data_IF_860799180288
#
_entry.id   IF_860799180288
#
_cell.length_a   1.000
_cell.length_b   1.000
_cell.length_c   1.000
_cell.angle_alpha   90.00
_cell.angle_beta   90.00
_cell.angle_gamma   90.00
#
_symmetry.space_group_name_H-M   'P 1'
#
loop_
_entity.id
_entity.type
_entity.pdbx_description
1 polymer ?
#
# COMPACT_ATOMS: atom_id res chain seq x y z
N UNK A 1 -39.49 31.63 29.16
CA UNK A 1 -40.50 30.24 28.65
C UNK A 1 -39.54 29.17 28.46
N UNK A 2 -39.64 27.89 29.69
CA UNK A 2 -38.49 26.58 29.97
C UNK A 2 -39.34 26.12 29.13
N UNK A 3 -38.12 24.99 28.05
CA UNK A 3 -38.27 23.98 27.67
C UNK A 3 -37.99 22.91 28.38
N UNK A 4 -38.44 22.15 28.90
CA UNK A 4 -38.04 20.66 29.36
C UNK A 4 -38.00 19.65 29.01
N UNK A 5 -36.90 18.78 28.13
CA UNK A 5 -36.32 18.04 27.57
C UNK A 5 -36.73 16.47 28.56
N UNK A 6 -37.48 15.53 27.85
CA UNK A 6 -37.71 14.40 28.59
C UNK A 6 -36.57 13.74 28.57
N UNK A 7 -36.15 13.14 30.36
CA UNK A 7 -34.94 11.80 30.13
C UNK A 7 -35.86 10.54 30.19
N UNK A 8 -35.66 10.03 28.85
CA UNK A 8 -36.09 8.67 28.82
C UNK A 8 -34.90 7.76 28.81
N UNK A 9 -34.46 7.80 30.46
CA UNK A 9 -33.72 6.38 30.68
C UNK A 9 -34.16 4.90 30.55
N UNK A 10 -33.76 4.10 29.52
CA UNK A 10 -34.18 2.98 29.24
C UNK A 10 -33.39 2.10 30.11
N UNK A 11 -33.85 1.20 31.36
CA UNK A 11 -32.92 0.70 32.10
C UNK A 11 -32.96 -0.59 31.52
N UNK A 12 -31.25 -1.06 31.45
CA UNK A 12 -30.83 -2.54 31.24
C UNK A 12 -31.43 -3.55 31.85
N UNK A 13 -31.30 -4.09 31.49
CA UNK A 13 -32.31 -5.81 32.24
C UNK A 13 -31.07 -6.95 31.09
N UNK A 14 -29.80 -6.82 31.89
CA UNK A 14 -29.37 -8.19 31.66
C UNK A 14 -29.85 -9.80 32.44
N UNK A 15 -29.80 -10.39 31.01
CA UNK A 15 -30.59 -12.05 31.03
C UNK A 15 -29.43 -12.58 30.64
N UNK A 16 -28.25 -12.78 30.94
CA UNK A 16 -27.01 -13.95 30.54
C UNK A 16 -28.23 -15.48 30.84
N UNK A 17 -27.84 -16.10 29.73
CA UNK A 17 -28.72 -17.39 29.54
C UNK A 17 -27.17 -18.14 29.45
N UNK A 18 -26.87 -19.40 30.59
CA UNK A 18 -25.51 -19.79 30.24
C UNK A 18 -26.75 -21.79 29.91
N UNK A 19 -27.03 -21.74 28.61
CA UNK A 19 -27.34 -23.45 28.31
C UNK A 19 -26.19 -23.86 27.97
N UNK A 20 -25.54 -24.89 28.83
CA UNK A 20 -24.65 -25.23 28.09
C UNK A 20 -25.59 -27.08 27.62
N UNK A 21 -25.28 -27.05 26.51
CA UNK A 21 -25.51 -28.52 25.95
C UNK A 21 -24.17 -29.68 25.76
N UNK A 22 -23.97 -30.19 26.49
CA UNK A 22 -23.17 -31.48 26.51
C UNK A 22 -23.29 -32.27 24.98
N UNK A 23 -22.20 -32.93 24.05
CA UNK A 23 -22.65 -34.15 23.37
C UNK A 23 -22.36 -35.13 23.71
N UNK A 24 -23.34 -36.17 23.49
CA UNK A 24 -22.45 -37.12 23.23
C UNK A 24 -22.62 -37.58 22.22
N UNK A 25 -21.65 -38.55 21.46
CA UNK A 25 -21.35 -39.77 20.50
C UNK A 25 -22.39 -40.48 19.70
N UNK A 26 -21.59 -40.23 18.30
CA UNK A 26 -21.80 -41.49 17.82
C UNK A 26 -22.34 -42.34 16.72
N UNK A 27 -22.94 -42.71 15.77
CA UNK A 27 -22.86 -44.22 14.98
C UNK A 27 -23.84 -44.04 13.82
N UNK A 28 -22.56 -44.66 12.70
CA UNK A 28 -22.99 -45.13 11.66
C UNK A 28 -23.95 -44.37 10.26
N UNK A 29 -23.41 -44.37 8.99
CA UNK A 29 -22.53 -44.95 8.83
C UNK A 29 -22.79 -45.14 7.26
N UNK A 30 -21.96 -45.98 6.67
CA UNK A 30 -21.61 -46.54 5.10
C UNK A 30 -21.23 -45.28 3.97
N UNK A 31 -20.69 -45.97 2.63
CA UNK A 31 -20.09 -46.08 1.91
C UNK A 31 -20.06 -45.36 0.72
N UNK A 32 -19.45 -44.67 -0.48
CA UNK A 32 -18.42 -45.60 -0.94
C UNK A 32 -17.48 -44.53 -2.06
N UNK A 33 -16.50 -45.19 -2.22
CA UNK A 33 -15.21 -44.35 -3.06
C UNK A 33 -15.96 -44.46 -4.35
N UNK A 34 -14.97 -43.50 -5.08
CA UNK A 34 -14.54 -43.79 -6.39
C UNK A 34 -13.43 -42.67 -7.29
N UNK A 35 -12.63 -42.79 -7.47
CA UNK A 35 -10.85 -42.17 -8.07
C UNK A 35 -10.68 -41.38 -9.00
N UNK A 36 -9.64 -40.74 -8.42
CA UNK A 36 -8.96 -40.19 -9.34
C UNK A 36 -8.00 -40.61 -10.62
N UNK A 37 -7.01 -40.67 -11.59
CA UNK A 37 -7.15 -39.12 -12.03
C UNK A 37 -6.74 -39.05 -13.54
N UNK A 38 -6.99 -38.55 -14.56
CA UNK A 38 -6.13 -38.67 -15.87
C UNK A 38 -5.05 -37.38 -15.77
N UNK A 39 -3.94 -37.72 -16.32
CA UNK A 39 -2.77 -36.80 -17.14
C UNK A 39 -2.74 -37.01 -18.06
N UNK A 40 -2.48 -35.75 -19.13
CA UNK A 40 -1.26 -35.65 -20.16
C UNK A 40 -0.80 -34.69 -20.68
N UNK A 41 0.44 -34.66 -20.43
CA UNK A 41 1.44 -34.51 -21.57
C UNK A 41 1.95 -33.45 -21.71
N UNK A 42 2.68 -32.35 -21.66
CA UNK A 42 4.10 -32.38 -22.44
C UNK A 42 4.21 -32.45 -23.63
N UNK A 43 4.57 -31.17 -23.95
CA UNK A 43 5.75 -31.06 -25.36
C UNK A 43 6.46 -29.87 -25.45
N UNK A 44 7.56 -30.05 -25.66
CA UNK A 44 9.06 -29.10 -25.47
C UNK A 44 9.56 -29.02 -26.99
N UNK A 45 9.55 -27.67 -27.28
CA UNK A 45 10.66 -27.46 -28.07
C UNK A 45 10.38 -25.56 -28.55
N UNK A 46 11.92 -24.78 -28.88
CA UNK A 46 12.88 -24.62 -28.87
C UNK A 46 13.80 -23.42 -29.75
N UNK A 47 15.13 -23.13 -29.54
CA UNK A 47 15.33 -22.40 -29.95
C UNK A 47 15.25 -20.60 -30.17
N UNK A 48 16.41 -19.81 -29.24
CA UNK A 48 17.29 -19.41 -30.36
C UNK A 48 17.88 -19.24 -31.74
N UNK A 49 17.92 -17.64 -32.07
CA UNK A 49 18.77 -17.19 -33.04
C UNK A 49 18.93 -15.78 -33.11
N UNK A 50 19.85 -14.96 -32.42
CA UNK A 50 20.18 -13.60 -33.60
C UNK A 50 21.23 -14.28 -34.66
N UNK A 51 21.51 -13.22 -35.50
CA UNK A 51 22.75 -12.66 -35.82
C UNK A 51 22.37 -11.05 -35.89
N UNK A 52 23.21 -9.56 -35.91
CA UNK A 52 24.51 -9.88 -36.02
C UNK A 52 25.10 -9.02 -37.28
N UNK A 53 25.51 -7.81 -37.25
CA UNK A 53 26.41 -7.20 -38.40
C UNK A 53 25.93 -5.97 -38.76
N UNK A 54 26.42 -4.68 -39.82
CA UNK A 54 27.66 -4.41 -39.63
C UNK A 54 27.67 -2.91 -40.21
N UNK A 55 28.46 -1.94 -39.75
CA UNK A 55 29.83 -0.75 -40.35
C UNK A 55 28.45 0.24 -41.06
N UNK A 56 28.46 1.78 -41.18
CA UNK A 56 29.46 2.31 -42.34
C UNK A 56 30.18 3.39 -41.60
N UNK A 57 31.32 3.91 -41.86
CA UNK A 57 32.05 5.03 -41.83
C UNK A 57 32.62 5.26 -43.22
N UNK A 58 32.98 7.03 -42.86
CA UNK A 58 33.82 7.98 -44.17
C UNK A 58 33.41 9.19 -44.53
N UNK A 59 33.96 10.34 -44.16
CA UNK A 59 34.76 10.97 -44.28
C UNK A 59 35.20 11.68 -45.45
N UNK A 60 35.04 13.26 -45.52
CA UNK A 60 35.54 13.79 -46.39
C UNK A 60 36.29 15.03 -45.86
N UNK A 61 36.58 16.16 -46.46
CA UNK A 61 37.25 17.52 -45.98
C UNK A 61 37.67 18.25 -47.37
N UNK A 62 38.41 19.39 -47.55
CA UNK A 62 37.66 20.82 -46.94
C UNK A 62 37.34 22.28 -47.24
N UNK A 63 37.33 23.15 -46.73
CA UNK A 63 37.86 24.37 -46.37
C UNK A 63 37.01 25.31 -47.88
N UNK A 64 37.70 26.93 -47.32
CA UNK A 64 38.32 27.64 -46.72
C UNK A 64 37.62 28.50 -45.70
N UNK A 65 38.22 29.53 -44.68
CA UNK A 65 38.16 30.78 -44.58
C UNK A 65 37.02 31.51 -43.63
N UNK A 66 37.00 32.22 -42.60
CA UNK A 66 37.17 33.24 -41.93
C UNK A 66 37.03 33.27 -40.68
N UNK A 67 38.13 34.14 -39.49
CA UNK A 67 37.85 34.34 -38.29
C UNK A 67 36.87 35.46 -37.81
N UNK A 68 35.80 34.97 -37.00
CA UNK A 68 35.37 36.24 -35.95
C UNK A 68 35.65 35.53 -34.75
N UNK A 69 36.04 37.09 -34.54
CA UNK A 69 36.00 36.94 -32.73
C UNK A 69 34.69 36.70 -32.33
N UNK A 70 33.80 35.91 -31.85
CA UNK A 70 32.55 35.77 -31.22
C UNK A 70 32.94 34.98 -29.54
N UNK A 71 32.59 36.53 -28.66
CA UNK A 71 32.10 36.33 -27.51
C UNK A 71 32.02 35.31 -26.84
N UNK A 72 32.72 34.86 -26.14
CA UNK A 72 32.45 33.57 -25.23
C UNK A 72 31.37 33.73 -23.81
N UNK A 73 30.11 33.17 -24.69
CA UNK A 73 28.47 32.78 -24.09
C UNK A 73 28.85 32.18 -23.03
N UNK A 74 29.43 31.99 -21.76
CA UNK A 74 28.80 31.05 -20.91
C UNK A 74 28.10 29.93 -21.28
N UNK A 75 28.00 28.64 -21.29
CA UNK A 75 27.07 28.10 -22.00
C UNK A 75 26.01 27.53 -20.67
N UNK A 76 24.81 27.84 -20.33
CA UNK A 76 24.52 27.25 -18.91
C UNK A 76 24.76 25.74 -18.65
N UNK A 77 24.92 25.81 -17.73
CA UNK A 77 25.07 24.76 -16.84
C UNK A 77 24.36 23.39 -17.11
N UNK A 78 24.52 22.28 -16.96
CA UNK A 78 23.21 21.25 -17.02
C UNK A 78 22.88 20.89 -15.66
N UNK A 79 21.70 21.92 -15.43
CA UNK A 79 20.99 21.82 -14.22
C UNK A 79 20.36 20.29 -13.99
N UNK A 80 21.46 18.87 -13.30
CA UNK A 80 21.25 18.11 -12.73
C UNK A 80 19.70 17.96 -12.10
N UNK A 81 18.72 18.10 -12.65
CA UNK A 81 17.71 17.92 -11.51
C UNK A 81 17.31 16.39 -10.94
N UNK A 82 17.99 16.44 -9.41
CA UNK A 82 17.90 15.16 -8.72
C UNK A 82 16.43 15.09 -8.46
N UNK A 83 15.75 14.34 -8.75
CA UNK A 83 14.53 13.46 -8.47
C UNK A 83 14.66 12.96 -7.15
N UNK A 84 13.94 13.74 -6.48
CA UNK A 84 13.92 13.07 -4.54
C UNK A 84 13.00 11.92 -4.90
N UNK A 85 13.50 11.03 -4.11
CA UNK A 85 12.78 9.83 -3.64
C UNK A 85 11.79 10.23 -2.37
N UNK A 86 10.11 9.30 -2.92
CA UNK A 86 9.13 9.40 -2.22
C UNK A 86 9.73 8.42 -1.15
N UNK A 87 9.45 9.19 0.30
CA UNK A 87 9.56 8.44 1.43
C UNK A 87 8.28 8.30 2.44
N UNK A 88 7.64 7.54 2.65
CA UNK A 88 6.12 7.79 3.53
C UNK A 88 6.37 6.89 5.10
N UNK A 89 5.97 6.92 5.86
CA UNK A 89 6.41 6.60 7.40
C UNK A 89 5.01 7.20 7.68
N UNK A 90 4.38 5.53 8.56
CA UNK A 90 3.33 5.55 9.64
C UNK A 90 3.67 5.04 11.32
N UNK A 91 3.09 5.64 12.06
CA UNK A 91 3.25 6.55 13.17
C UNK A 91 2.07 6.36 13.92
N UNK A 92 1.90 5.40 14.91
CA UNK A 92 0.81 5.94 15.96
C UNK A 92 0.65 7.26 16.19
N UNK A 93 -0.63 7.83 15.68
CA UNK A 93 -1.12 9.37 16.24
C UNK A 93 -1.32 9.84 18.00
N UNK A 94 -0.16 10.24 18.11
CA UNK A 94 0.19 10.90 19.42
C UNK A 94 -0.03 12.62 19.55
N UNK A 95 -0.84 12.80 20.45
CA UNK A 95 -1.60 14.26 20.63
C UNK A 95 -0.19 15.06 20.10
N UNK A 96 1.35 14.49 20.40
CA UNK A 96 2.55 15.50 20.36
C UNK A 96 2.61 15.59 18.82
N UNK A 97 2.60 14.79 17.90
CA UNK A 97 3.05 14.54 16.43
C UNK A 97 1.88 15.00 15.72
N UNK A 98 0.17 14.98 16.38
CA UNK A 98 -0.68 15.77 15.74
C UNK A 98 -0.43 17.25 16.03
N UNK A 99 -0.07 17.67 16.96
CA UNK A 99 0.41 18.95 17.18
C UNK A 99 0.68 20.10 16.12
N UNK A 100 1.73 18.75 15.45
CA UNK A 100 2.94 19.32 14.91
C UNK A 100 2.67 20.14 13.58
N UNK A 101 1.43 20.01 13.29
CA UNK A 101 0.85 19.84 11.81
C UNK A 101 -0.92 21.09 11.86
N UNK A 102 -0.94 21.54 10.92
CA UNK A 102 -2.22 22.73 11.04
C UNK A 102 -3.40 21.67 10.35
N UNK A 103 -3.46 21.37 9.79
CA UNK A 103 -3.99 20.07 8.99
C UNK A 103 -3.85 18.70 8.65
N UNK A 104 -5.15 17.76 8.42
CA UNK A 104 -4.79 16.44 7.71
C UNK A 104 -5.79 16.04 6.89
N UNK A 105 -5.66 15.57 6.05
CA UNK A 105 -6.41 14.33 5.59
C UNK A 105 -6.65 13.33 6.07
N UNK A 106 -8.27 12.80 6.43
CA UNK A 106 -8.68 12.45 7.13
C UNK A 106 -9.40 11.31 6.46
N UNK A 107 -9.61 9.32 7.37
CA UNK A 107 -10.62 9.15 6.80
C UNK A 107 -10.59 7.83 8.38
N UNK A 108 -11.80 8.54 8.88
CA UNK A 108 -12.17 7.52 10.13
C UNK A 108 -13.78 6.25 9.80
N UNK A 109 -12.97 5.60 10.15
CA UNK A 109 -13.84 3.75 9.78
C UNK A 109 -14.88 3.73 11.20
N UNK A 110 -14.36 4.12 12.17
CA UNK A 110 -15.34 4.04 13.51
C UNK A 110 -14.84 5.31 14.67
N UNK A 111 -15.39 5.65 15.12
CA UNK A 111 -15.44 6.83 16.14
C UNK A 111 -15.45 6.42 17.15
N UNK A 112 -15.42 4.64 17.56
CA UNK A 112 -15.37 3.94 18.50
C UNK A 112 -14.16 3.72 19.02
N UNK A 113 -13.66 2.90 19.78
CA UNK A 113 -12.39 2.62 20.30
C UNK A 113 -11.58 1.78 19.31
N UNK A 114 -10.51 3.26 18.77
CA UNK A 114 -9.97 2.25 17.66
C UNK A 114 -8.45 2.92 17.48
N UNK A 115 -7.40 2.52 16.83
CA UNK A 115 -6.34 3.04 16.74
C UNK A 115 -6.23 4.04 15.73
N UNK A 116 -5.64 4.99 16.15
CA UNK A 116 -5.20 6.57 14.98
C UNK A 116 -3.51 6.36 15.02
N UNK A 117 -3.71 6.46 12.91
CA UNK A 117 -2.64 5.78 12.73
C UNK A 117 -2.47 7.51 11.61
N UNK A 118 -1.17 7.67 11.79
CA UNK A 118 -0.94 8.90 10.59
C UNK A 118 0.31 8.37 10.20
N UNK A 119 0.05 8.83 8.85
CA UNK A 119 1.25 8.81 7.84
C UNK A 119 1.52 10.15 7.00
N UNK A 120 3.15 10.08 7.22
CA UNK A 120 3.81 11.43 6.64
C UNK A 120 4.92 11.03 5.78
N UNK A 121 5.34 11.83 4.91
CA UNK A 121 6.18 11.84 3.73
C UNK A 121 7.14 13.01 3.71
N UNK A 122 8.27 12.63 2.95
CA UNK A 122 9.56 13.78 2.70
C UNK A 122 9.39 14.65 1.76
N UNK A 123 7.81 14.35 0.84
CA UNK A 123 7.92 15.09 -0.68
C UNK A 123 6.64 15.23 -0.91
N UNK A 124 5.70 15.66 -1.69
CA UNK A 124 4.07 15.72 -1.96
C UNK A 124 3.79 14.29 -2.57
N UNK A 125 2.91 13.46 -2.52
CA UNK A 125 2.97 12.03 -3.18
C UNK A 125 1.81 12.17 -4.14
N UNK A 126 1.54 11.82 -5.04
CA UNK A 126 0.72 11.84 -6.43
C UNK A 126 -0.14 10.47 -5.74
N UNK A 127 -1.80 10.58 -6.14
CA UNK A 127 -2.49 9.38 -6.40
C UNK A 127 -2.37 8.35 -5.24
N UNK A 128 -2.19 9.10 -4.15
CA UNK A 128 -2.05 8.11 -2.33
C UNK A 128 -3.70 7.45 -1.88
N UNK A 129 -3.36 6.56 -1.79
CA UNK A 129 -5.03 5.83 -1.44
C UNK A 129 -4.74 4.96 -0.37
N UNK A 130 -5.44 5.05 1.36
CA UNK A 130 -5.96 3.67 1.52
C UNK A 130 -6.59 2.95 1.15
N UNK A 131 -6.16 1.63 1.30
CA UNK A 131 -6.46 0.63 0.87
C UNK A 131 -6.99 -0.45 1.81
N UNK A 132 -7.93 -1.80 1.39
CA UNK A 132 -8.19 -2.96 1.69
C UNK A 132 -7.16 -3.74 1.19
N UNK A 133 -6.44 -4.62 2.58
CA UNK A 133 -5.57 -5.30 2.05
C UNK A 133 -6.36 -7.19 2.05
N UNK A 134 -6.06 -8.10 1.13
CA UNK A 134 -6.36 -9.30 1.48
C UNK A 134 -4.96 -10.26 1.14
N UNK A 135 -5.27 -11.28 1.90
CA UNK A 135 -4.44 -12.38 1.36
C UNK A 135 -5.14 -13.69 0.85
N UNK A 136 -3.57 -14.71 -0.16
CA UNK A 136 -3.58 -15.96 -0.12
C UNK A 136 -2.50 -16.75 0.23
N UNK A 137 -2.98 -17.55 1.19
CA UNK A 137 -1.56 -18.73 1.82
C UNK A 137 -1.45 -19.55 0.60
N UNK A 138 0.01 -19.76 0.37
CA UNK A 138 0.32 -20.98 -0.45
C UNK A 138 1.61 -21.67 0.19
N UNK A 139 1.70 -22.55 0.56
CA UNK A 139 2.58 -23.45 0.95
C UNK A 139 3.37 -22.60 2.24
N UNK A 140 2.52 -22.00 3.03
CA UNK A 140 3.03 -21.58 4.23
C UNK A 140 3.60 -19.94 3.98
N UNK A 141 3.44 -19.53 2.59
CA UNK A 141 3.57 -18.36 2.64
C UNK A 141 2.58 -17.52 2.32
N UNK A 142 2.53 -16.05 2.80
CA UNK A 142 1.38 -15.14 2.46
C UNK A 142 1.95 -14.17 1.25
N UNK A 143 0.99 -14.48 -0.10
CA UNK A 143 1.01 -13.29 -0.96
C UNK A 143 -0.26 -12.59 -0.11
N UNK A 144 -0.05 -10.90 -0.72
CA UNK A 144 -0.90 -9.94 -0.18
C UNK A 144 -1.33 -9.54 -1.43
N UNK A 145 -2.65 -8.90 -1.83
CA UNK A 145 -3.06 -7.84 -2.90
C UNK A 145 -4.15 -7.06 -2.33
N UNK A 146 -4.02 -5.84 -2.93
CA UNK A 146 -5.21 -4.90 -2.91
C UNK A 146 -6.49 -5.46 -2.86
N UNK A 147 -7.60 -5.38 -2.25
CA UNK A 147 -8.96 -5.75 -2.58
C UNK A 147 -9.71 -4.50 -2.36
N UNK A 148 -9.27 -3.19 -2.72
CA UNK A 148 -10.20 -1.66 -2.86
C UNK A 148 -9.84 -0.74 -2.54
N UNK A 149 -9.90 0.27 -2.39
CA UNK A 149 -9.56 1.86 -2.06
C UNK A 149 -10.42 2.04 -1.25
N UNK A 150 -9.99 2.73 0.10
CA UNK A 150 -10.91 2.64 1.31
C UNK A 150 -11.27 4.69 1.00
N UNK A 151 -10.44 5.24 0.63
CA UNK A 151 -9.74 6.40 0.96
C UNK A 151 -8.95 6.49 0.05
N UNK A 152 -8.73 7.75 -0.56
CA UNK A 152 -7.74 8.58 -2.23
C UNK A 152 -7.69 10.12 -2.11
N UNK A 153 -6.49 10.86 -1.88
CA UNK A 153 -6.24 12.10 -2.21
C UNK A 153 -4.97 12.01 -2.79
N UNK A 154 -5.17 13.56 -3.75
CA UNK A 154 -3.67 14.49 -4.23
C UNK A 154 -3.18 15.60 -3.08
N UNK A 155 -3.54 15.22 -1.83
CA UNK A 155 -2.95 16.33 -1.07
C UNK A 155 -2.10 16.05 0.16
N UNK A 156 -1.52 14.84 -0.52
CA UNK A 156 -1.00 13.99 0.71
C UNK A 156 0.70 14.58 0.64
N UNK A 157 0.96 15.42 1.33
CA UNK A 157 2.38 15.93 1.68
C UNK A 157 3.05 16.46 2.99
N UNK A 158 4.16 17.08 3.11
CA UNK A 158 4.71 17.24 4.19
C UNK A 158 3.96 17.50 5.71
N UNK A 159 3.41 19.21 4.43
CA UNK A 159 2.31 19.77 5.62
C UNK A 159 1.05 19.46 5.99
N UNK A 160 1.01 18.39 5.09
CA UNK A 160 -0.60 18.13 5.02
C UNK A 160 -0.60 16.32 5.22
N UNK A 161 -0.36 15.98 6.14
CA UNK A 161 -0.31 14.39 6.54
C UNK A 161 -1.51 13.32 6.70
N UNK A 162 -1.51 12.18 6.32
CA UNK A 162 -3.11 11.27 6.32
C UNK A 162 -3.15 11.00 7.45
N UNK A 163 -4.21 11.21 8.35
CA UNK A 163 -4.59 10.94 9.85
C UNK A 163 -6.22 9.82 9.12
N UNK A 164 -5.50 8.87 9.89
CA UNK A 164 -6.55 7.61 9.71
C UNK A 164 -6.96 7.03 10.88
N UNK A 165 -8.49 5.97 10.95
CA UNK A 165 -8.65 5.71 12.46
C UNK A 165 -9.80 4.65 11.97
N UNK A 166 -8.98 3.31 12.74
CA UNK A 166 -9.84 1.90 12.39
C UNK A 166 -9.80 1.30 13.07
N UNK A 167 -10.54 -0.14 13.62
CA UNK A 167 -10.07 -0.79 14.53
C UNK A 167 -9.74 -2.13 13.73
N UNK A 168 -8.56 -2.74 14.10
CA UNK A 168 -7.75 -3.55 13.86
C UNK A 168 -8.18 -5.13 14.11
N UNK A 169 -8.20 -6.11 12.94
CA UNK A 169 -9.13 -7.03 13.60
C UNK A 169 -7.88 -8.26 12.85
N UNK A 170 -7.68 -9.06 13.91
CA UNK A 170 -6.46 -10.10 13.93
C UNK A 170 -4.84 -9.62 13.79
N UNK A 171 -4.38 -10.74 13.61
CA UNK A 171 -3.10 -10.56 13.32
C UNK A 171 -2.14 -10.19 11.98
N UNK A 172 -2.78 -10.45 11.15
CA UNK A 172 -2.85 -10.80 9.47
C UNK A 172 -3.14 -9.19 8.80
N UNK A 173 -2.30 -8.34 8.78
CA UNK A 173 -2.28 -7.32 7.69
C UNK A 173 -3.91 -6.86 7.04
N UNK A 174 -5.31 -6.23 6.95
CA UNK A 174 -6.12 -5.74 6.51
C UNK A 174 -6.16 -4.71 6.05
N UNK A 175 -5.26 -3.98 6.49
CA UNK A 175 -4.91 -2.31 5.73
C UNK A 175 -3.68 -1.70 4.69
N UNK A 176 -3.60 -1.07 4.40
CA UNK A 176 -2.25 -0.48 3.31
C UNK A 176 -2.26 0.39 2.83
N UNK A 177 -1.33 0.98 1.99
CA UNK A 177 -1.56 2.01 1.00
C UNK A 177 -0.76 2.25 -0.06
N UNK A 178 -1.23 3.09 -1.12
CA UNK A 178 -0.92 2.79 -2.58
C UNK A 178 -0.54 4.51 -2.37
N UNK A 179 0.36 4.44 -3.68
CA UNK A 179 0.88 5.32 -4.10
C UNK A 179 1.88 5.79 -5.65
N UNK A 180 1.86 6.51 -6.47
CA UNK A 180 2.32 6.98 -7.46
C UNK A 180 4.10 7.35 -7.26
N UNK A 181 5.03 6.56 -7.14
CA UNK A 181 6.62 6.80 -7.15
C UNK A 181 6.84 8.00 -8.09
N UNK A 182 8.39 8.17 -8.13
CA UNK A 182 8.88 9.54 -8.72
C UNK A 182 9.05 8.45 -10.42
N UNK A 183 9.00 7.36 -10.39
CA UNK A 183 9.11 6.74 -11.53
C UNK A 183 7.37 6.60 -12.22
N UNK A 184 6.61 7.29 -11.72
CA UNK A 184 5.27 6.96 -12.14
C UNK A 184 4.82 5.40 -11.82
N UNK A 185 5.55 4.89 -11.01
CA UNK A 185 4.95 3.27 -10.99
C UNK A 185 3.91 3.57 -9.92
N UNK A 186 3.13 2.55 -9.69
CA UNK A 186 2.13 2.56 -8.51
C UNK A 186 3.02 1.69 -7.76
N UNK A 187 2.93 1.59 -6.32
CA UNK A 187 3.63 1.15 -5.44
C UNK A 187 3.15 0.58 -4.25
N UNK A 188 2.67 -0.56 -3.47
CA UNK A 188 1.74 -1.13 -2.25
C UNK A 188 2.36 -1.88 -1.33
N UNK A 189 1.44 -1.16 -0.62
CA UNK A 189 2.78 -1.59 1.04
C UNK A 189 1.40 -1.85 2.04
N UNK A 190 1.52 -2.83 2.62
CA UNK A 190 0.06 -3.41 3.93
C UNK A 190 0.97 -3.44 4.80
N UNK A 191 -0.03 -2.02 5.99
CA UNK A 191 0.58 -1.92 7.50
C UNK A 191 0.52 -3.35 8.31
N UNK A 192 1.67 -3.00 8.94
CA UNK A 192 1.74 -4.44 9.70
C UNK A 192 2.60 -3.58 11.39
N UNK A 193 2.26 -4.16 12.38
CA UNK A 193 3.07 -3.79 13.43
C UNK A 193 3.96 -4.97 14.03
N UNK A 194 5.47 -4.09 14.16
CA UNK A 194 6.75 -5.08 14.53
C UNK A 194 6.16 -5.83 15.60
N UNK A 195 6.63 -6.76 15.46
CA UNK A 195 6.59 -8.24 16.28
C UNK A 195 7.51 -7.76 17.38
N UNK A 196 8.57 -7.11 17.50
CA UNK A 196 9.51 -6.45 18.52
C UNK A 196 9.55 -5.42 19.29
N UNK A 197 8.50 -4.41 18.89
CA UNK A 197 8.17 -3.56 19.62
C UNK A 197 7.19 -3.10 19.69
N UNK A 198 6.66 -3.20 18.85
CA UNK A 198 5.19 -2.75 18.16
C UNK A 198 5.30 -2.00 17.42
N UNK A 199 6.49 -0.93 16.77
CA UNK A 199 6.43 -0.21 15.82
C UNK A 199 5.72 -0.52 14.67
N UNK A 200 5.04 0.19 14.09
CA UNK A 200 4.00 0.54 12.57
C UNK A 200 5.38 -0.03 11.11
N UNK A 201 5.07 -0.61 10.43
CA UNK A 201 5.35 -0.90 9.84
C UNK A 201 4.87 -0.82 8.19
N UNK A 202 5.54 -0.49 6.97
CA UNK A 202 5.42 -0.39 5.50
C UNK A 202 6.21 -1.68 5.01
N UNK A 203 5.54 -2.34 4.80
CA UNK A 203 5.83 -3.65 3.62
C UNK A 203 5.70 -4.17 2.45
N UNK A 204 6.59 -3.79 1.79
CA UNK A 204 5.74 -3.30 0.19
C UNK A 204 5.51 -4.82 -0.51
N UNK A 205 4.36 -4.80 -1.18
CA UNK A 205 4.05 -6.26 -1.84
C UNK A 205 3.92 -6.04 -3.26
N UNK A 206 4.61 -6.68 -4.30
CA UNK A 206 3.07 -6.93 -5.29
C UNK A 206 1.99 -7.74 -5.61
N UNK A 207 1.41 -6.07 -6.51
CA UNK A 207 -0.25 -6.68 -6.46
C UNK A 207 -0.35 -6.80 -8.35
N UNK A 208 -0.31 -8.15 -7.93
CA UNK A 208 -0.07 -9.27 -9.32
C UNK A 208 -1.30 -10.17 -9.36
#
# INVERSE_FOLDING_TARGET
>A
MKRSKPVLLLALALVILLTACAKPSTSGGDSTQTTKPSTSETENSKTTKAPTSTSEKTTDAPEPTTFTTEKVTEAPEPTVSIVEKVLITADYATDEILSAYDSFSEFIESEEISQKIIFTTNVGVKSFSFIEVIYKEKDGEFAFFENGELFSTEDFSPEKPFLVSWMETGAIPNRGISFVDESGTTRYFYLASSGEDGSLILAEFQNE
#
